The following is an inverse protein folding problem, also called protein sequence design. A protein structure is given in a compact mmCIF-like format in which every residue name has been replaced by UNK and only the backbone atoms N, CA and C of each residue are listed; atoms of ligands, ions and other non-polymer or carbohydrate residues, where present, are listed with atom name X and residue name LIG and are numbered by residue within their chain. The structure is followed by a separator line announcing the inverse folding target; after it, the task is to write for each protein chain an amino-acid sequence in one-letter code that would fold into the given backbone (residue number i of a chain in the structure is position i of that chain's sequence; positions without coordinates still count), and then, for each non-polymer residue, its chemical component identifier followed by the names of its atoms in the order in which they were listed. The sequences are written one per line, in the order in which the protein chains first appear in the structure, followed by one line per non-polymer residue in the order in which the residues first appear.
data_IF_017052956863
#
_entry.id   IF_017052956863
#
_cell.length_a   1.000
_cell.length_b   1.000
_cell.length_c   1.000
_cell.angle_alpha   90.00
_cell.angle_beta   90.00
_cell.angle_gamma   90.00
#
_symmetry.space_group_name_H-M   'P 1'
#
loop_
_entity.id
_entity.type
_entity.pdbx_description
1 polymer ?
#
# COMPACT_ATOMS: atom_id res chain seq x y z
N UNK A 1 -2.64 12.74 6.52
CA UNK A 1 -3.18 11.47 6.23
C UNK A 1 -4.49 11.56 6.18
N UNK A 2 -4.85 10.09 5.50
CA UNK A 2 -6.56 9.87 5.36
C UNK A 2 -6.90 8.79 5.90
N UNK A 3 -8.18 8.76 6.32
CA UNK A 3 -8.85 7.31 6.97
C UNK A 3 -9.13 7.10 5.78
N UNK A 4 -8.92 5.13 6.30
CA UNK A 4 -9.78 4.32 5.47
C UNK A 4 -10.89 4.28 5.55
N UNK A 5 -12.56 3.80 4.87
CA UNK A 5 -13.36 3.37 5.33
C UNK A 5 -13.27 2.32 6.21
N UNK A 6 -12.51 1.31 6.75
CA UNK A 6 -12.20 0.28 7.30
C UNK A 6 -11.85 1.42 8.46
N UNK A 7 -12.89 1.11 9.66
CA UNK A 7 -12.16 1.71 11.23
C UNK A 7 -11.44 1.39 11.70
N UNK A 8 -10.52 0.12 11.18
CA UNK A 8 -9.42 -0.69 11.78
C UNK A 8 -8.87 -0.56 10.93
N UNK A 9 -7.90 0.31 10.30
CA UNK A 9 -7.16 0.55 9.40
C UNK A 9 -6.73 2.04 9.09
N UNK A 10 -6.10 2.53 9.20
CA UNK A 10 -5.63 3.87 9.21
C UNK A 10 -3.94 3.89 7.99
N UNK A 11 -4.06 4.43 6.65
CA UNK A 11 -3.02 4.43 6.31
C UNK A 11 -2.53 5.54 5.87
N UNK A 12 -1.26 5.80 5.79
CA UNK A 12 -0.15 6.85 5.13
C UNK A 12 0.28 7.04 3.91
N UNK A 13 0.46 7.90 3.27
CA UNK A 13 1.24 8.25 2.10
C UNK A 13 2.13 8.82 2.45
N UNK A 14 3.62 8.85 2.35
CA UNK A 14 4.71 9.30 2.37
C UNK A 14 4.79 10.61 1.46
N UNK A 15 4.24 11.90 1.01
CA UNK A 15 4.08 12.45 0.29
C UNK A 15 5.88 13.15 -0.59
N UNK A 16 6.67 12.77 0.30
CA UNK A 16 8.00 12.95 -0.38
C UNK A 16 8.64 12.14 -1.19
N UNK A 17 8.15 10.82 -1.44
CA UNK A 17 8.46 9.70 -1.60
C UNK A 17 7.56 9.50 -3.20
N UNK A 18 6.68 10.51 -3.53
CA UNK A 18 5.59 10.60 -4.76
C UNK A 18 6.33 10.70 -6.01
N UNK A 19 6.29 10.04 -6.62
CA UNK A 19 7.58 9.80 -8.00
C UNK A 19 6.75 9.74 -9.46
N UNK A 20 6.53 10.47 -10.35
CA UNK A 20 6.01 10.32 -11.27
C UNK A 20 6.60 9.81 -12.74
N UNK A 21 6.93 8.91 -13.20
CA UNK A 21 7.81 8.34 -14.56
C UNK A 21 7.06 7.58 -15.53
N UNK A 22 6.67 7.74 -16.63
CA UNK A 22 5.98 6.92 -17.89
C UNK A 22 4.26 6.63 -17.77
N UNK A 23 3.90 7.79 -16.82
CA UNK A 23 2.32 7.94 -16.49
C UNK A 23 2.18 6.66 -15.66
N UNK A 24 3.31 6.71 -14.65
CA UNK A 24 2.65 5.87 -13.48
C UNK A 24 3.11 6.46 -12.24
N UNK A 25 2.98 6.34 -11.51
CA UNK A 25 3.29 7.34 -10.14
C UNK A 25 3.24 6.27 -8.92
N UNK A 26 4.52 6.41 -8.43
CA UNK A 26 5.29 5.26 -7.19
C UNK A 26 5.16 6.03 -5.90
N UNK A 27 5.13 5.47 -4.99
CA UNK A 27 5.12 6.28 -3.49
C UNK A 27 4.95 5.20 -2.78
N UNK A 28 5.43 5.00 -1.11
CA UNK A 28 5.92 4.75 -0.18
C UNK A 28 4.51 4.83 0.87
N UNK A 29 3.71 3.80 0.92
CA UNK A 29 2.15 3.70 2.20
C UNK A 29 2.96 3.04 3.24
N UNK A 30 2.07 3.36 4.28
CA UNK A 30 2.45 2.72 5.49
C UNK A 30 0.51 2.72 5.73
N UNK A 31 0.55 1.33 6.35
CA UNK A 31 -0.79 0.62 6.58
C UNK A 31 -0.95 0.12 7.99
N UNK A 32 -1.75 1.00 9.01
CA UNK A 32 -1.41 0.45 10.53
C UNK A 32 -2.91 -0.01 11.00
N UNK A 33 -2.84 -1.47 11.04
CA UNK A 33 -3.69 -2.05 12.22
C UNK A 33 -4.43 -1.84 13.18
N UNK A 34 -5.21 -0.98 13.53
CA UNK A 34 -5.64 -0.77 15.18
C UNK A 34 -5.19 -1.68 16.01
N UNK A 35 -6.40 -2.99 15.67
CA UNK A 35 -6.24 -4.39 16.35
C UNK A 35 -5.74 -5.42 15.05
N UNK A 36 -4.64 -5.80 15.59
CA UNK A 36 -4.39 -6.79 14.59
C UNK A 36 -5.28 -8.05 14.32
N UNK A 37 -5.19 -7.91 13.07
CA UNK A 37 -6.72 -8.99 12.31
C UNK A 37 -5.91 -10.30 11.74
N UNK A 38 -5.43 -9.90 10.97
CA UNK A 38 -4.73 -10.60 9.86
C UNK A 38 -3.15 -11.36 10.22
N UNK A 39 -3.66 -12.94 9.98
CA UNK A 39 -2.63 -13.58 10.59
C UNK A 39 -1.89 -13.82 9.50
N UNK A 40 -0.31 -13.78 9.72
CA UNK A 40 0.18 -14.54 8.64
C UNK A 40 0.12 -16.08 8.65
N UNK A 41 -0.05 -16.88 7.75
CA UNK A 41 0.31 -18.18 7.32
C UNK A 41 1.26 -18.54 7.60
N UNK A 42 2.81 -18.18 7.36
CA UNK A 42 4.22 -18.91 7.91
C UNK A 42 4.09 -18.93 9.40
N UNK A 43 4.22 -18.24 9.28
CA UNK A 43 4.45 -17.16 11.22
C UNK A 43 3.76 -17.37 12.06
N UNK A 44 2.46 -17.39 11.53
CA UNK A 44 1.31 -17.49 12.89
C UNK A 44 1.63 -16.05 13.65
N UNK A 45 1.69 -15.18 13.31
CA UNK A 45 1.50 -13.97 14.13
C UNK A 45 1.10 -13.09 13.21
N UNK A 46 0.36 -12.24 13.99
CA UNK A 46 -1.01 -11.26 13.46
C UNK A 46 -0.33 -9.89 12.82
N UNK A 47 -0.32 -9.68 11.58
CA UNK A 47 0.26 -8.06 11.48
C UNK A 47 -0.46 -7.05 11.79
N UNK A 48 0.72 -5.80 12.14
CA UNK A 48 -0.35 -4.93 12.95
C UNK A 48 0.28 -3.75 11.89
N UNK A 49 1.48 -4.16 11.31
CA UNK A 49 1.98 -2.87 10.31
C UNK A 49 2.48 -3.55 8.91
N UNK A 50 1.72 -3.14 7.82
CA UNK A 50 2.24 -3.01 6.35
C UNK A 50 3.39 -2.06 5.65
N UNK A 51 4.31 -2.13 5.00
CA UNK A 51 4.84 -1.13 4.39
C UNK A 51 4.44 -1.53 3.00
N UNK A 52 4.43 -0.62 2.09
CA UNK A 52 4.39 -0.75 0.95
C UNK A 52 5.03 -0.05 0.22
N UNK A 53 5.49 -0.22 -1.11
CA UNK A 53 6.37 0.50 -2.35
C UNK A 53 5.33 0.25 -3.50
N UNK A 54 3.95 1.11 -3.86
CA UNK A 54 3.30 1.45 -4.19
C UNK A 54 3.34 1.75 -5.86
N UNK A 55 2.85 1.29 -6.58
CA UNK A 55 2.47 1.85 -8.45
C UNK A 55 1.11 1.93 -8.31
N UNK A 56 0.93 2.95 -9.19
CA UNK A 56 -0.75 3.35 -9.62
C UNK A 56 0.16 3.79 -10.92
N UNK A 57 -1.58 3.32 -12.21
CA UNK A 57 -1.36 4.20 -13.10
C UNK A 57 -2.95 5.31 -13.05
N UNK A 58 -2.44 6.81 -13.28
CA UNK A 58 -3.81 7.80 -12.85
C UNK A 58 -4.51 7.58 -14.04
N UNK A 59 -3.88 7.15 -15.16
CA UNK A 59 -5.02 7.12 -16.56
C UNK A 59 -5.54 5.79 -16.90
N UNK A 60 -5.25 4.50 -16.32
CA UNK A 60 -5.74 3.89 -15.88
C UNK A 60 -6.51 2.95 -15.31
N UNK A 61 -6.13 3.60 -13.88
CA UNK A 61 -6.69 2.99 -12.51
C UNK A 61 -6.79 2.11 -12.32
N UNK A 62 -5.10 1.51 -12.31
CA UNK A 62 -4.60 0.39 -12.04
C UNK A 62 -4.03 0.68 -10.86
N UNK A 63 -3.80 -0.50 -10.37
CA UNK A 63 -2.22 -0.93 -9.14
C UNK A 63 -1.90 -1.91 -8.55
N UNK A 64 -0.57 -1.96 -8.81
CA UNK A 64 0.45 -3.08 -8.00
C UNK A 64 1.30 -2.26 -7.31
N UNK A 65 2.45 -3.25 -7.25
CA UNK A 65 3.31 -2.99 -5.54
C UNK A 65 5.02 -3.35 -6.47
N UNK A 66 5.96 -2.74 -5.83
CA UNK A 66 7.02 -3.43 -5.88
C UNK A 66 7.76 -3.87 -5.17
N UNK A 67 7.42 -3.40 -3.54
CA UNK A 67 8.10 -4.17 -2.43
C UNK A 67 6.77 -4.05 -1.41
N UNK A 68 7.12 -5.23 -0.37
CA UNK A 68 6.11 -5.35 1.11
C UNK A 68 6.76 -5.33 2.05
N UNK A 69 6.17 -5.23 2.82
CA UNK A 69 7.01 -6.05 4.13
C UNK A 69 5.56 -5.96 5.38
N UNK A 70 5.80 -6.82 6.12
CA UNK A 70 4.40 -6.94 7.18
C UNK A 70 5.01 -7.03 8.55
N UNK A 71 4.89 -6.53 9.68
CA UNK A 71 5.41 -5.96 10.86
C UNK A 71 4.43 -6.61 12.11
N UNK A 72 4.31 -7.41 12.88
CA UNK A 72 4.06 -8.11 14.33
C UNK A 72 4.15 -6.52 14.93
N UNK A 73 3.08 -6.59 16.31
CA UNK A 73 3.19 -5.31 17.23
C UNK A 73 4.52 -5.09 17.90
N UNK A 74 5.06 -4.34 18.35
CA UNK A 74 6.18 -4.13 18.49
C UNK A 74 7.42 -3.88 17.71
N UNK A 75 7.07 -3.76 16.06
CA UNK A 75 7.76 -3.03 14.99
C UNK A 75 8.62 -4.08 14.13
N UNK A 76 8.40 -5.46 15.13
CA UNK A 76 9.00 -6.80 14.48
C UNK A 76 8.68 -7.16 13.03
N UNK A 77 9.72 -7.66 12.09
CA UNK A 77 9.72 -8.01 10.62
C UNK A 77 9.15 -8.93 10.75
N UNK A 78 7.85 -9.34 10.30
CA UNK A 78 7.58 -10.91 10.06
C UNK A 78 7.71 -11.19 8.34
N UNK A 79 8.15 -10.77 7.48
CA UNK A 79 8.42 -10.76 6.05
C UNK A 79 8.08 -9.84 5.09
N UNK A 80 9.01 -9.86 4.18
CA UNK A 80 9.18 -8.74 3.01
C UNK A 80 9.54 -9.69 1.59
N UNK A 81 8.58 -8.58 0.26
CA UNK A 81 8.79 -9.46 -0.40
C UNK A 81 9.29 -8.27 -1.79
N UNK A 82 9.98 -8.34 -2.60
CA UNK A 82 10.34 -7.53 -3.74
C UNK A 82 9.80 -8.13 -5.26
N UNK A 83 8.72 -7.46 -5.50
CA UNK A 83 8.59 -7.73 -7.10
C UNK A 83 9.56 -7.05 -8.17
N UNK A 84 10.31 -7.90 -9.35
CA UNK A 84 10.51 -7.35 -9.92
C UNK A 84 10.28 -6.44 -11.12
N UNK A 85 10.23 -5.55 -11.43
CA UNK A 85 9.58 -4.57 -12.13
C UNK A 85 9.05 -4.94 -13.77
N UNK A 86 9.84 -6.15 -14.22
CA UNK A 86 9.15 -6.97 -15.38
C UNK A 86 7.93 -7.46 -14.85
N UNK A 87 7.71 -8.40 -13.48
CA UNK A 87 6.95 -8.82 -12.93
C UNK A 87 5.84 -8.49 -12.68
N UNK A 88 5.32 -6.77 -12.13
CA UNK A 88 4.45 -5.71 -12.00
C UNK A 88 2.96 -5.97 -12.28
N UNK A 89 2.07 -6.66 -12.39
CA UNK A 89 0.95 -6.82 -12.66
C UNK A 89 0.20 -5.49 -11.61
N UNK A 90 -0.33 -4.60 -12.89
CA UNK A 90 -1.16 -3.91 -12.68
C UNK A 90 -2.73 -4.45 -12.40
N UNK A 91 -3.45 -4.01 -11.52
CA UNK A 91 -5.09 -4.73 -11.28
C UNK A 91 -6.07 -3.61 -11.65
N UNK A 92 -7.12 -4.05 -11.73
CA UNK A 92 -8.05 -3.02 -11.72
C UNK A 92 -8.33 -1.87 -9.65
N UNK A 93 -8.48 -0.74 -9.82
CA UNK A 93 -8.12 -0.19 -8.62
C UNK A 93 -10.23 -0.67 -8.49
N UNK A 94 -10.57 -1.36 -7.36
CA UNK A 94 -12.37 -1.10 -6.70
C UNK A 94 -12.66 0.12 -6.35
N UNK A 95 -14.39 0.62 -6.66
CA UNK A 95 -14.26 1.83 -6.08
C UNK A 95 -14.50 1.48 -4.57
N UNK A 96 -14.69 2.67 -3.57
CA UNK A 96 -14.62 2.07 -2.63
C UNK A 96 -13.88 2.71 -1.97
N UNK A 97 -12.39 1.71 -2.21
CA UNK A 97 -11.19 1.46 -1.61
C UNK A 97 -10.48 2.00 -0.86
N UNK A 98 -9.52 1.73 0.00
CA UNK A 98 -8.20 2.28 0.13
C UNK A 98 -7.85 3.00 -0.98
N UNK A 99 -7.57 1.90 -1.84
CA UNK A 99 -6.41 2.07 -3.30
C UNK A 99 -7.32 3.09 -3.56
N UNK A 100 -8.73 3.74 -4.12
CA UNK A 100 -9.28 4.77 -4.63
C UNK A 100 -8.90 5.88 -3.91
N UNK A 101 -8.85 6.23 -2.87
CA UNK A 101 -8.59 7.37 -1.78
C UNK A 101 -6.84 7.63 -2.40
N UNK A 102 -6.53 6.84 -2.46
CA UNK A 102 -5.20 6.78 -2.51
C UNK A 102 -4.49 7.27 -3.78
N UNK A 103 -5.44 6.57 -4.95
CA UNK A 103 -5.06 7.06 -5.88
C UNK A 103 -5.80 8.80 -6.74
N UNK A 104 -6.70 9.20 -5.67
CA UNK A 104 -7.14 10.42 -5.85
C UNK A 104 -6.25 11.43 -5.04
N UNK A 105 -4.96 11.28 -3.99
CA UNK A 105 -4.24 11.80 -3.59
C UNK A 105 -2.99 11.83 -4.50
N UNK A 106 -2.70 10.51 -4.93
CA UNK A 106 -1.28 10.96 -5.45
C UNK A 106 -1.66 11.72 -6.87
N UNK A 107 -3.08 10.96 -7.46
CA UNK A 107 -3.11 11.72 -8.80
C UNK A 107 -3.57 13.27 -8.61
N UNK A 108 -4.09 13.54 -7.77
CA UNK A 108 -4.55 14.93 -7.89
C UNK A 108 -3.81 16.00 -7.34
N UNK A 109 -2.50 15.64 -6.81
CA UNK A 109 -1.32 16.67 -6.38
C UNK A 109 -1.07 17.79 -7.09
N UNK A 110 -0.95 17.92 -8.16
CA UNK A 110 -0.72 18.62 -9.33
C UNK A 110 -1.80 20.38 -9.20
#
# INVERSE_FOLDING_TARGET
MLRARDPNLTFYVDQDSITESKSLVTFWEKLIYEKPQQRDEVTDRLIKEKHVHRVMSCVQRTQGFKYGATFAEGGKMIESLVIPDARIDLAPIAPRTVAEEELRLVCNRR
#
